data_IF_781700617456
#
_entry.id   IF_781700617456
#
_cell.length_a   1.000
_cell.length_b   1.000
_cell.length_c   1.000
_cell.angle_alpha   90.00
_cell.angle_beta   90.00
_cell.angle_gamma   90.00
#
_symmetry.space_group_name_H-M   'P 1'
#
loop_
_entity.id
_entity.type
_entity.pdbx_description
1 polymer ?
#
# COMPACT_ATOMS: atom_id res chain seq x y z
N UNK A 1 -15.43 -5.28 -94.80
CA UNK A 1 -16.15 -4.45 -93.80
C UNK A 1 -15.91 -4.69 -92.29
N UNK A 2 -15.10 -3.94 -91.32
CA UNK A 2 -14.55 -4.25 -90.28
C UNK A 2 -15.36 -3.58 -89.46
N UNK A 3 -16.62 -4.17 -88.47
CA UNK A 3 -17.16 -3.66 -87.06
C UNK A 3 -16.23 -3.56 -86.18
N UNK A 4 -16.46 -2.28 -85.63
CA UNK A 4 -15.96 -1.30 -84.32
C UNK A 4 -16.76 -1.98 -83.14
N UNK A 5 -15.89 -2.68 -82.05
CA UNK A 5 -16.84 -3.16 -81.44
C UNK A 5 -16.60 -1.96 -79.92
N UNK A 6 -17.09 -0.81 -79.57
CA UNK A 6 -16.66 -0.04 -78.83
C UNK A 6 -17.34 -0.49 -77.22
N UNK A 7 -16.14 -1.06 -76.33
CA UNK A 7 -15.70 -1.29 -75.40
C UNK A 7 -15.73 -0.03 -74.63
N UNK A 8 -17.19 0.01 -73.80
CA UNK A 8 -17.38 0.64 -72.36
C UNK A 8 -17.12 0.49 -71.04
N UNK A 9 -15.80 1.26 -70.44
CA UNK A 9 -15.45 0.80 -69.33
C UNK A 9 -15.92 1.63 -68.32
N UNK A 10 -16.99 1.19 -67.49
CA UNK A 10 -17.56 1.58 -66.46
C UNK A 10 -16.82 1.73 -65.01
N UNK A 11 -15.89 2.59 -65.16
CA UNK A 11 -15.40 3.17 -63.70
C UNK A 11 -16.28 2.96 -62.78
N UNK A 12 -16.54 2.37 -61.82
CA UNK A 12 -17.30 2.37 -60.55
C UNK A 12 -16.54 2.69 -59.45
N UNK A 13 -16.88 3.90 -58.92
CA UNK A 13 -16.18 4.16 -57.92
C UNK A 13 -16.49 3.83 -56.65
N UNK A 14 -15.57 2.98 -55.77
CA UNK A 14 -16.07 2.67 -54.43
C UNK A 14 -15.65 3.93 -53.55
N UNK A 15 -17.20 4.61 -53.09
CA UNK A 15 -16.86 5.66 -52.08
C UNK A 15 -16.27 5.10 -50.94
N UNK A 16 -15.30 5.02 -50.50
CA UNK A 16 -14.70 4.55 -49.05
C UNK A 16 -15.46 4.98 -47.84
N UNK A 17 -16.86 4.84 -47.23
CA UNK A 17 -17.56 5.15 -46.35
C UNK A 17 -16.42 5.47 -44.98
N UNK A 18 -15.73 6.25 -44.70
CA UNK A 18 -14.98 6.39 -43.64
C UNK A 18 -15.52 6.67 -42.78
N UNK A 19 -15.36 5.41 -41.66
CA UNK A 19 -16.41 5.26 -40.17
C UNK A 19 -15.86 6.43 -39.80
N UNK A 20 -16.84 6.98 -39.01
CA UNK A 20 -16.50 7.93 -38.15
C UNK A 20 -15.39 7.25 -36.30
N UNK A 21 -14.39 7.23 -36.52
CA UNK A 21 -13.20 7.20 -35.43
C UNK A 21 -13.67 6.94 -33.87
N UNK A 22 -14.10 5.23 -33.77
CA UNK A 22 -14.71 4.66 -32.46
C UNK A 22 -13.74 5.92 -31.44
N UNK A 23 -14.32 6.48 -30.37
CA UNK A 23 -13.87 7.15 -29.59
C UNK A 23 -13.22 6.00 -28.78
N UNK A 24 -12.09 6.38 -28.64
CA UNK A 24 -11.24 5.33 -27.58
C UNK A 24 -11.87 5.97 -26.35
N UNK A 25 -12.31 4.56 -25.73
CA UNK A 25 -13.18 4.95 -24.70
C UNK A 25 -11.91 5.31 -23.68
N UNK A 26 -12.17 6.52 -22.71
CA UNK A 26 -11.61 6.67 -21.73
C UNK A 26 -11.16 5.71 -21.05
N UNK A 27 -9.78 5.74 -20.64
CA UNK A 27 -9.51 4.38 -19.66
C UNK A 27 -10.52 4.72 -18.13
N UNK A 28 -11.37 3.30 -17.43
CA UNK A 28 -11.92 3.72 -16.52
C UNK A 28 -11.14 4.27 -15.25
N UNK A 29 -12.05 5.01 -14.80
CA UNK A 29 -11.05 6.15 -13.90
C UNK A 29 -10.83 5.39 -12.43
N UNK A 30 -9.60 4.89 -11.92
CA UNK A 30 -9.10 4.17 -11.27
C UNK A 30 -10.12 4.69 -9.50
N UNK A 31 -10.42 3.57 -9.23
CA UNK A 31 -11.52 4.19 -7.40
C UNK A 31 -10.49 3.70 -6.42
N UNK A 32 -9.67 4.96 -6.52
CA UNK A 32 -8.39 4.30 -5.31
C UNK A 32 -8.75 5.45 -3.98
N UNK A 33 -9.05 5.00 -3.25
CA UNK A 33 -9.19 6.42 -1.60
C UNK A 33 -7.57 6.06 -0.80
N UNK A 34 -7.73 7.38 -0.66
CA UNK A 34 -6.66 7.08 0.84
C UNK A 34 -6.80 8.01 1.73
N UNK A 35 -6.96 7.05 2.99
CA UNK A 35 -7.80 8.17 4.12
C UNK A 35 -8.86 8.73 3.64
N UNK A 36 -9.83 8.14 3.57
CA UNK A 36 -11.46 8.31 3.54
C UNK A 36 -11.45 9.11 2.03
N UNK A 37 -10.20 9.89 1.38
CA UNK A 37 -10.79 10.44 -0.19
C UNK A 37 -10.36 9.61 -1.29
N UNK A 38 -10.68 9.97 -2.04
CA UNK A 38 -10.63 9.27 -3.29
C UNK A 38 -9.90 10.42 -3.52
N UNK A 39 -8.72 9.63 -4.66
CA UNK A 39 -7.90 10.25 -5.54
C UNK A 39 -7.79 11.22 -6.36
N UNK A 40 -7.32 12.20 -6.35
CA UNK A 40 -8.03 13.07 -7.87
C UNK A 40 -6.83 12.81 -8.97
N UNK A 41 -6.79 13.06 -9.85
CA UNK A 41 -5.98 12.54 -11.30
C UNK A 41 -4.35 13.01 -10.93
N UNK A 42 -4.06 14.15 -10.44
CA UNK A 42 -3.17 14.20 -9.91
C UNK A 42 -2.22 13.38 -9.17
N UNK A 43 -2.86 12.59 -7.90
CA UNK A 43 -2.94 12.35 -7.11
C UNK A 43 -2.31 10.50 -7.40
N UNK A 44 -3.14 10.24 -8.95
CA UNK A 44 -3.17 9.20 -9.53
C UNK A 44 -1.81 8.86 -10.60
N UNK A 45 -1.86 10.17 -10.50
CA UNK A 45 -0.32 9.84 -12.28
C UNK A 45 0.55 10.07 -10.70
N UNK A 46 0.62 10.49 -9.72
CA UNK A 46 1.69 10.03 -8.51
C UNK A 46 1.75 8.45 -8.01
N UNK A 47 0.99 7.99 -7.49
CA UNK A 47 0.86 7.01 -7.04
C UNK A 47 0.97 6.15 -8.40
N UNK A 48 1.10 6.31 -9.96
CA UNK A 48 1.49 5.34 -10.99
C UNK A 48 2.41 5.37 -11.53
N UNK A 49 3.27 6.67 -10.87
CA UNK A 49 4.81 6.82 -10.66
C UNK A 49 5.60 5.92 -10.00
N UNK A 50 4.24 5.12 -8.50
CA UNK A 50 5.41 4.91 -7.27
C UNK A 50 5.35 3.30 -7.92
N UNK A 51 4.05 2.76 -8.11
CA UNK A 51 3.56 1.57 -8.69
C UNK A 51 4.56 0.84 -10.07
N UNK A 52 5.19 1.65 -10.13
CA UNK A 52 6.80 1.18 -11.27
C UNK A 52 7.59 0.50 -11.22
N UNK A 53 7.56 0.91 -9.34
CA UNK A 53 8.85 0.03 -8.67
C UNK A 53 8.60 -0.94 -7.44
N UNK A 54 6.91 -0.89 -7.26
CA UNK A 54 6.68 -1.85 -6.12
C UNK A 54 4.81 -2.45 -6.69
N UNK A 55 4.73 -2.20 -7.74
CA UNK A 55 3.55 -2.82 -8.14
C UNK A 55 2.21 -2.20 -8.40
N UNK A 56 1.52 -2.45 -9.27
CA UNK A 56 0.15 -1.63 -8.91
C UNK A 56 -0.82 -1.87 -7.79
N UNK A 57 -1.28 -1.09 -7.77
CA UNK A 57 -3.03 -1.18 -6.46
C UNK A 57 -4.02 -1.59 -7.06
N UNK A 58 -4.92 -2.66 -6.52
CA UNK A 58 -6.19 -2.51 -6.95
C UNK A 58 -7.07 -1.20 -6.33
N UNK A 59 -8.40 -1.29 -7.24
CA UNK A 59 -9.20 -0.42 -6.37
C UNK A 59 -9.40 -0.59 -5.47
N UNK A 60 -9.68 0.18 -4.08
CA UNK A 60 -10.18 0.23 -2.93
C UNK A 60 -9.79 1.78 -2.26
N UNK A 61 -9.82 0.86 -0.93
CA UNK A 61 -9.52 2.02 0.32
C UNK A 61 -8.19 1.95 1.15
N UNK A 62 -7.22 2.39 1.12
CA UNK A 62 -6.09 2.54 1.65
C UNK A 62 -5.79 3.43 2.89
N UNK A 63 -4.78 3.29 3.85
CA UNK A 63 -4.47 4.34 4.32
C UNK A 63 -2.79 4.64 4.24
N UNK A 64 -2.47 6.17 4.05
CA UNK A 64 -1.01 6.77 4.16
C UNK A 64 -0.92 7.14 5.27
N UNK A 65 -0.08 7.35 6.05
CA UNK A 65 1.10 8.22 6.97
C UNK A 65 1.92 9.13 6.44
N UNK A 66 1.75 10.09 5.81
CA UNK A 66 2.55 11.37 5.29
C UNK A 66 3.80 11.49 6.27
N UNK A 67 4.16 11.67 7.61
CA UNK A 67 5.17 11.69 8.15
C UNK A 67 5.88 10.25 8.11
N UNK A 68 5.88 9.23 8.17
CA UNK A 68 7.00 8.12 8.30
C UNK A 68 6.73 7.82 6.62
N UNK A 69 5.46 7.50 5.60
CA UNK A 69 5.27 6.74 4.60
C UNK A 69 4.70 5.71 5.03
N UNK A 70 4.23 5.14 5.83
CA UNK A 70 3.55 3.79 5.79
C UNK A 70 2.40 3.77 5.50
N UNK A 71 1.90 2.70 4.87
CA UNK A 71 1.16 2.60 4.21
C UNK A 71 0.18 1.18 4.35
N UNK A 72 -0.78 1.18 4.14
CA UNK A 72 -2.08 -0.23 4.24
C UNK A 72 -3.05 -0.42 3.68
N UNK A 73 -3.87 -1.64 3.72
CA UNK A 73 -5.30 -1.56 3.58
C UNK A 73 -5.67 -1.02 4.80
N UNK A 74 -7.22 -0.50 4.56
CA UNK A 74 -7.84 0.23 5.61
C UNK A 74 -8.67 -1.24 6.23
N UNK A 75 -8.51 -0.91 7.79
CA UNK A 75 -9.08 -1.79 8.83
C UNK A 75 -7.65 -2.51 8.98
N UNK A 76 -6.54 -2.46 7.97
CA UNK A 76 -5.41 -3.59 8.62
C UNK A 76 -3.99 -2.80 9.18
N UNK A 77 -2.71 -3.77 8.90
CA UNK A 77 -1.58 -3.32 9.20
C UNK A 77 -0.71 -2.30 8.28
N UNK A 78 0.43 -1.87 8.62
CA UNK A 78 1.52 -1.46 7.94
C UNK A 78 1.79 -2.28 7.04
N UNK A 79 2.02 -2.23 5.48
CA UNK A 79 2.02 -3.21 4.52
C UNK A 79 3.61 -2.84 3.89
N UNK A 80 3.56 -1.73 3.43
CA UNK A 80 4.28 -0.93 2.48
C UNK A 80 4.77 0.54 3.22
N UNK A 81 6.30 0.83 2.67
CA UNK A 81 6.45 2.56 2.83
C UNK A 81 6.34 3.04 1.43
N UNK A 82 5.61 4.37 1.23
CA UNK A 82 6.07 5.01 0.47
C UNK A 82 6.82 5.80 0.48
N UNK A 83 7.44 6.97 -0.45
CA UNK A 83 7.86 7.98 0.20
C UNK A 83 7.26 9.12 1.40
N UNK A 84 7.48 9.48 2.67
CA UNK A 84 6.88 10.44 3.29
C UNK A 84 6.83 11.77 2.68
N UNK A 85 5.88 12.49 3.40
CA UNK A 85 5.28 13.86 2.44
C UNK A 85 4.36 14.05 1.13
N UNK A 86 3.96 12.50 0.53
CA UNK A 86 3.35 12.97 -0.52
C UNK A 86 1.64 13.38 0.20
N UNK A 87 1.37 14.22 -1.22
CA UNK A 87 -0.16 14.82 -0.95
C UNK A 87 -1.01 13.41 -1.48
N UNK A 88 -0.47 12.65 -0.89
CA UNK A 88 -1.97 11.71 -1.02
C UNK A 88 -3.44 11.38 -0.02
N UNK A 89 -4.25 11.49 -0.72
CA UNK A 89 -5.65 11.65 0.01
C UNK A 89 -5.77 11.97 1.11
N UNK A 90 -7.06 12.14 1.89
CA UNK A 90 -6.72 13.01 3.13
C UNK A 90 -6.00 12.89 4.50
N UNK A 91 -6.76 13.91 5.20
CA UNK A 91 -5.73 13.68 6.76
C UNK A 91 -5.73 12.15 7.29
N UNK A 92 -4.46 11.43 7.90
CA UNK A 92 -4.36 10.48 8.35
C UNK A 92 -5.84 10.18 9.39
N UNK A 93 -6.70 9.16 9.48
CA UNK A 93 -7.91 8.85 9.99
C UNK A 93 -7.29 7.83 11.65
N UNK A 94 -7.91 8.16 12.64
CA UNK A 94 -7.16 7.40 13.99
C UNK A 94 -7.83 5.55 13.56
N UNK A 95 -8.87 6.10 12.84
CA UNK A 95 -9.57 4.48 13.16
C UNK A 95 -9.00 3.75 11.55
N UNK A 96 -7.94 4.02 10.67
CA UNK A 96 -7.40 4.09 9.72
C UNK A 96 -6.79 2.13 9.62
N UNK A 97 -6.70 1.93 11.06
CA UNK A 97 -5.94 0.63 11.12
C UNK A 97 -7.08 -0.36 11.77
N UNK A 98 -8.89 0.05 11.88
CA UNK A 98 -9.93 -1.02 12.30
C UNK A 98 -10.03 -0.60 13.55
N UNK A 99 -8.89 0.80 14.54
CA UNK A 99 -9.26 0.97 15.32
C UNK A 99 -9.98 2.39 15.95
N UNK A 100 -9.07 2.92 16.78
CA UNK A 100 -9.45 4.42 16.77
C UNK A 100 -10.03 5.41 18.37
N UNK A 101 -10.29 4.57 19.02
CA UNK A 101 -10.66 4.76 19.78
C UNK A 101 -10.35 4.38 21.30
N UNK A 102 -8.75 3.68 21.44
CA UNK A 102 -7.84 3.53 21.73
C UNK A 102 -8.43 1.52 22.34
N UNK A 103 -9.33 1.04 22.05
CA UNK A 103 -10.00 0.03 22.44
C UNK A 103 -9.56 -0.98 21.67
N UNK A 104 -8.58 -0.91 20.66
CA UNK A 104 -7.79 -2.03 19.71
C UNK A 104 -6.78 -2.34 20.79
N UNK A 105 -5.81 -1.49 20.43
CA UNK A 105 -4.54 -1.96 20.85
C UNK A 105 -4.26 -0.61 22.06
N UNK A 106 -4.64 0.32 21.60
CA UNK A 106 -4.41 1.55 22.45
C UNK A 106 -3.37 2.54 22.54
N UNK A 107 -2.42 1.68 21.44
CA UNK A 107 -0.91 2.27 20.96
C UNK A 107 -1.17 3.17 19.49
N UNK A 108 -0.94 4.68 19.66
CA UNK A 108 -1.19 5.64 18.24
C UNK A 108 -0.01 6.35 18.38
N UNK A 109 0.36 6.13 17.06
CA UNK A 109 1.37 6.52 16.25
C UNK A 109 0.66 7.53 14.88
N UNK A 110 0.90 8.81 15.63
CA UNK A 110 0.72 9.54 14.37
C UNK A 110 -0.39 10.35 14.06
N UNK A 111 -1.37 10.08 15.14
CA UNK A 111 -2.64 9.53 15.45
C UNK A 111 -3.90 8.52 14.61
N UNK A 112 -2.89 8.13 14.35
CA UNK A 112 -3.76 6.52 13.74
C UNK A 112 -3.29 5.29 15.31
N UNK A 113 -4.93 4.76 15.37
CA UNK A 113 -4.50 3.63 16.14
C UNK A 113 -3.94 2.31 15.71
N UNK A 114 -2.48 1.98 16.42
CA UNK A 114 -1.79 0.78 15.40
C UNK A 114 -2.71 -1.00 15.47
N UNK A 115 -2.85 -0.89 14.41
CA UNK A 115 -3.11 -2.40 14.36
C UNK A 115 -2.20 -3.73 15.17
N UNK A 116 -2.85 -4.53 15.80
CA UNK A 116 -1.80 -5.47 16.72
C UNK A 116 -1.30 -6.10 16.12
N UNK A 117 -1.28 -6.17 14.60
CA UNK A 117 0.61 -6.61 14.57
C UNK A 117 1.25 -6.12 13.88
N UNK A 118 1.16 -4.31 14.16
CA UNK A 118 2.23 -3.23 14.17
C UNK A 118 2.59 -3.30 14.99
N UNK A 119 1.93 -3.43 16.09
CA UNK A 119 2.36 -3.64 17.68
C UNK A 119 3.32 -4.43 17.77
N UNK A 120 3.15 -5.93 17.30
CA UNK A 120 4.16 -6.59 17.85
C UNK A 120 4.87 -6.83 16.92
N UNK A 121 4.63 -6.14 15.28
CA UNK A 121 6.21 -6.30 14.97
C UNK A 121 7.29 -5.28 15.79
N UNK A 122 6.45 -3.62 16.63
CA UNK A 122 7.18 -2.97 17.51
C UNK A 122 8.12 -3.65 18.24
N UNK A 123 7.00 -4.61 18.81
CA UNK A 123 7.87 -5.16 20.16
C UNK A 123 8.54 -6.21 20.14
N UNK A 124 8.89 -6.31 18.79
CA UNK A 124 10.35 -7.41 18.49
C UNK A 124 11.47 -5.84 18.05
N UNK A 125 11.42 -4.89 18.06
CA UNK A 125 12.49 -4.05 17.97
C UNK A 125 12.61 -3.47 18.93
N UNK A 126 11.40 -3.07 19.65
CA UNK A 126 12.05 -2.33 21.07
C UNK A 126 11.82 -2.94 21.98
N UNK A 127 11.11 -4.35 22.17
CA UNK A 127 10.94 -5.18 23.40
C UNK A 127 9.21 -4.75 23.98
N UNK A 128 9.00 -4.03 25.02
CA UNK A 128 8.19 -3.20 25.46
C UNK A 128 7.52 -2.20 24.28
N UNK A 129 5.93 -2.41 24.09
CA UNK A 129 5.14 -1.23 23.55
C UNK A 129 4.46 -0.83 24.26
N UNK A 130 4.60 0.35 24.77
CA UNK A 130 3.57 1.09 25.81
C UNK A 130 1.94 1.77 25.26
N UNK A 131 1.09 1.39 26.04
CA UNK A 131 -0.42 2.33 25.43
C UNK A 131 -0.09 3.97 25.41
N UNK A 132 -0.22 4.45 24.71
CA UNK A 132 -0.18 5.76 24.44
C UNK A 132 0.00 6.44 22.94
N UNK A 133 -0.01 7.77 23.38
CA UNK A 133 0.29 8.71 21.64
C UNK A 133 1.47 8.99 21.35
N UNK A 134 2.05 8.54 20.38
CA UNK A 134 3.34 8.72 20.24
C UNK A 134 3.78 9.24 18.69
N UNK A 135 4.59 9.86 18.38
CA UNK A 135 4.95 9.96 17.25
C UNK A 135 6.08 9.57 16.51
N UNK A 136 6.47 9.19 15.11
CA UNK A 136 7.57 8.35 14.06
C UNK A 136 7.47 9.55 13.08
N UNK A 137 8.66 9.67 12.69
CA UNK A 137 9.25 10.86 11.53
C UNK A 137 9.79 9.73 10.61
N UNK A 138 10.03 10.24 9.30
CA UNK A 138 10.42 9.83 8.38
C UNK A 138 12.17 8.89 8.37
N UNK A 139 12.65 9.33 9.63
CA UNK A 139 13.70 9.47 10.18
C UNK A 139 13.93 7.96 11.08
N UNK A 140 12.70 7.44 11.26
CA UNK A 140 12.37 6.68 12.57
C UNK A 140 12.68 7.00 13.70
N UNK A 141 12.99 8.74 14.07
CA UNK A 141 12.91 8.86 15.49
C UNK A 141 11.33 8.87 15.76
N UNK A 142 11.59 8.72 17.11
CA UNK A 142 9.96 8.19 17.48
C UNK A 142 9.83 9.27 19.31
N UNK A 143 8.75 9.30 19.99
CA UNK A 143 8.94 9.92 20.95
C UNK A 143 7.33 9.60 21.31
N UNK A 144 6.74 10.08 22.73
CA UNK A 144 5.41 10.66 23.00
C UNK A 144 5.01 12.04 22.05
N UNK A 145 3.84 11.79 22.13
CA UNK A 145 2.97 13.06 21.51
C UNK A 145 3.34 14.36 22.08
N UNK A 146 4.14 15.55 21.49
CA UNK A 146 4.84 16.54 22.05
C UNK A 146 5.65 16.86 22.93
N UNK A 147 6.75 15.18 23.23
CA UNK A 147 7.73 15.40 23.41
C UNK A 147 8.82 15.35 22.34
N UNK A 148 10.14 15.75 23.18
CA UNK A 148 11.30 15.08 22.82
C UNK A 148 11.87 13.48 22.28
N UNK A 149 12.77 13.36 21.44
CA UNK A 149 12.98 12.01 20.71
C UNK A 149 13.37 11.27 21.76
N UNK A 150 12.79 9.95 21.67
CA UNK A 150 13.39 8.88 22.74
C UNK A 150 14.21 7.42 22.46
N UNK A 151 14.07 7.97 20.81
CA UNK A 151 14.87 6.71 20.03
C UNK A 151 14.58 6.59 18.83
N UNK A 152 15.68 5.98 18.01
CA UNK A 152 15.29 5.46 16.96
C UNK A 152 15.00 4.16 16.07
N UNK A 153 14.44 3.96 15.60
CA UNK A 153 13.36 2.47 15.30
C UNK A 153 14.43 2.19 14.11
N UNK A 154 15.01 2.53 13.34
CA UNK A 154 15.71 2.50 12.30
C UNK A 154 17.21 1.94 12.68
N UNK A 155 17.89 2.63 13.96
CA UNK A 155 18.49 1.99 14.28
C UNK A 155 18.28 1.01 15.25
N UNK A 156 17.34 1.08 15.88
CA UNK A 156 17.36 -0.07 16.78
C UNK A 156 16.91 -1.42 15.49
N UNK A 157 16.45 -1.42 14.60
CA UNK A 157 16.41 -2.38 13.47
C UNK A 157 17.23 -3.07 12.90
N UNK A 158 18.34 -1.66 12.84
CA UNK A 158 20.01 -2.58 12.38
C UNK A 158 20.41 -3.49 13.35
N UNK A 159 20.21 -2.76 14.60
CA UNK A 159 21.40 -3.47 15.71
C UNK A 159 20.75 -4.74 16.11
N UNK A 160 19.66 -5.32 15.95
CA UNK A 160 18.93 -6.52 16.07
C UNK A 160 19.19 -7.13 14.74
N UNK A 161 19.48 -6.76 13.41
CA UNK A 161 20.08 -7.12 12.83
C UNK A 161 21.29 -7.89 12.49
N UNK A 162 22.24 -7.09 13.02
CA UNK A 162 23.55 -7.46 13.55
C UNK A 162 24.06 -7.61 14.44
N UNK A 163 23.52 -7.64 15.98
CA UNK A 163 23.80 -8.25 16.97
C UNK A 163 23.05 -9.77 17.70
N UNK A 164 22.10 -9.90 16.55
CA UNK A 164 21.91 -11.23 16.66
C UNK A 164 21.96 -12.34 15.94
N UNK A 165 22.34 -13.85 16.16
CA UNK A 165 22.87 -14.73 15.63
C UNK A 165 21.26 -15.12 15.14
N UNK A 166 21.15 -15.29 13.96
CA UNK A 166 19.69 -15.79 13.26
C UNK A 166 19.19 -16.53 13.78
N UNK A 167 18.22 -15.89 14.36
CA UNK A 167 16.64 -16.60 15.35
C UNK A 167 15.97 -16.67 14.15
N UNK A 168 15.98 -17.96 13.54
CA UNK A 168 14.55 -18.51 12.98
C UNK A 168 13.28 -18.33 14.03
N UNK A 169 12.40 -17.26 13.89
CA UNK A 169 10.87 -17.66 14.53
C UNK A 169 9.40 -17.89 14.07
N UNK A 170 8.82 -18.81 14.10
CA UNK A 170 7.60 -18.51 13.93
C UNK A 170 6.40 -18.27 14.83
N UNK A 171 5.34 -17.60 14.24
CA UNK A 171 4.15 -17.03 14.89
C UNK A 171 2.75 -17.63 14.18
N UNK A 172 2.59 -18.00 14.78
CA UNK A 172 0.67 -18.45 14.34
C UNK A 172 -0.04 -17.83 15.30
N UNK A 173 -1.19 -17.34 14.56
CA UNK A 173 -1.90 -16.49 14.91
C UNK A 173 -3.78 -17.44 14.43
N UNK A 174 -4.39 -17.95 15.32
CA UNK A 174 -5.86 -18.18 14.93
C UNK A 174 -6.75 -17.06 15.13
N UNK A 175 -7.35 -16.63 14.06
CA UNK A 175 -8.41 -15.06 14.53
C UNK A 175 -9.81 -15.59 14.76
N UNK A 176 -10.73 -14.96 15.40
CA UNK A 176 -12.16 -15.91 15.55
C UNK A 176 -12.53 -16.07 14.78
N UNK A 177 -12.23 -15.61 13.23
CA UNK A 177 -13.46 -15.37 12.00
C UNK A 177 -12.62 -16.71 11.34
N UNK A 178 -13.35 -17.20 10.29
CA UNK A 178 -12.79 -17.95 9.65
C UNK A 178 -12.20 -17.17 8.64
N UNK A 179 -10.86 -17.63 8.06
CA UNK A 179 -9.73 -16.95 7.24
C UNK A 179 -8.87 -16.27 7.90
N UNK A 180 -8.86 -16.01 8.94
CA UNK A 180 -7.85 -14.92 9.35
C UNK A 180 -6.71 -15.31 10.01
N UNK A 181 -6.78 -16.84 9.79
CA UNK A 181 -5.25 -17.25 10.24
C UNK A 181 -4.38 -16.67 9.69
N UNK A 182 -3.17 -16.63 10.36
CA UNK A 182 -1.70 -16.21 10.08
C UNK A 182 -0.92 -16.66 10.39
N UNK A 183 0.17 -17.03 9.28
CA UNK A 183 1.41 -17.21 9.74
C UNK A 183 2.43 -15.89 9.65
N UNK A 184 3.33 -15.77 10.41
CA UNK A 184 4.62 -14.71 10.84
C UNK A 184 5.91 -15.64 10.74
N UNK A 185 7.00 -15.90 9.82
CA UNK A 185 8.10 -16.31 9.96
C UNK A 185 9.36 -15.83 9.63
N UNK A 186 10.19 -15.54 10.32
CA UNK A 186 11.46 -14.77 9.84
C UNK A 186 12.56 -16.01 10.12
N UNK A 187 13.62 -15.56 9.28
CA UNK A 187 15.23 -16.68 9.51
C UNK A 187 16.23 -15.38 10.03
N UNK A 188 16.02 -14.77 10.23
CA UNK A 188 16.97 -13.11 10.51
C UNK A 188 17.00 -12.68 9.46
N UNK A 189 16.39 -12.95 8.17
CA UNK A 189 16.66 -12.08 6.71
C UNK A 189 15.90 -11.74 6.09
N UNK A 190 14.44 -13.16 6.03
CA UNK A 190 13.46 -12.69 5.09
C UNK A 190 12.30 -12.94 6.28
N UNK A 191 11.60 -12.24 6.13
CA UNK A 191 10.33 -12.32 6.55
C UNK A 191 9.04 -12.63 5.58
N UNK A 192 8.50 -14.06 6.50
CA UNK A 192 7.01 -14.14 5.66
C UNK A 192 5.91 -14.17 6.41
N UNK A 193 4.74 -13.32 5.51
CA UNK A 193 3.56 -12.87 6.13
C UNK A 193 2.82 -14.28 5.13
N UNK A 194 2.00 -15.34 5.74
CA UNK A 194 1.08 -16.43 5.10
C UNK A 194 -0.19 -16.24 5.64
N UNK A 195 -1.60 -15.78 5.24
CA UNK A 195 -2.69 -16.04 5.11
C UNK A 195 -3.18 -17.34 4.65
N UNK A 196 -4.64 -17.74 4.44
CA UNK A 196 -5.50 -18.35 3.88
C UNK A 196 -5.38 -17.37 2.11
N UNK A 197 -4.50 -18.71 1.01
CA UNK A 197 -4.64 -18.40 -0.05
C UNK A 197 -3.46 -17.02 -0.51
N UNK A 198 -2.95 -16.67 0.70
CA UNK A 198 -1.90 -15.36 0.17
C UNK A 198 -0.52 -16.29 0.95
N UNK A 199 0.71 -15.48 0.24
CA UNK A 199 2.36 -15.42 1.04
C UNK A 199 2.84 -14.49 0.44
N UNK A 200 3.56 -14.12 1.12
CA UNK A 200 4.55 -13.28 0.88
C UNK A 200 5.40 -12.69 1.71
N UNK A 201 7.22 -13.11 1.02
CA UNK A 201 8.28 -12.66 1.86
C UNK A 201 8.89 -11.45 1.78
N UNK A 202 9.77 -10.88 2.38
CA UNK A 202 10.61 -9.64 2.41
C UNK A 202 12.17 -10.20 2.08
N UNK A 203 12.65 -10.01 0.81
CA UNK A 203 13.99 -10.19 1.08
C UNK A 203 15.04 -11.02 -0.26
N UNK A 204 13.74 -10.90 -1.16
CA UNK A 204 14.21 -11.16 -3.01
C UNK A 204 14.22 -9.51 -3.29
#
# INVERSE_FOLDING_TARGET
MRVLALVVLLLAATASAEQPGAKKAAPASRKIRFNNRLLGAAELATLERLERGVGRLDDGTYWYDPRTGASGRWGGPALAFLPPGLSLGGPLPADASGGGQGMLTGVFVNGRELHPLDVMGLQQLIGQVLPGRWWVDAQGNYGLEGGPPLGNLWALARAHRTGGGKQAWSKHYEGTTPGQNMNLASDGTTTCVSTAGYSRCTGE
#
